data_IF_021777638136
#
_entry.id   IF_021777638136
#
_cell.length_a   1.000
_cell.length_b   1.000
_cell.length_c   1.000
_cell.angle_alpha   90.00
_cell.angle_beta   90.00
_cell.angle_gamma   90.00
#
_symmetry.space_group_name_H-M   'P 1'
#
loop_
_entity.id
_entity.type
_entity.pdbx_description
1 polymer ?
#
# COMPACT_ATOMS: atom_id res chain seq x y z
N UNK A 1 -1.41 -5.67 -15.79
CA UNK A 1 -2.36 -6.57 -14.73
C UNK A 1 -2.44 -5.69 -13.89
N UNK A 2 -1.67 -5.00 -13.31
CA UNK A 2 -1.65 -3.98 -11.83
C UNK A 2 -3.35 -3.46 -12.04
N UNK A 3 -3.19 -3.07 -13.24
CA UNK A 3 -4.73 -1.81 -13.09
C UNK A 3 -6.30 -3.05 -13.14
N UNK A 4 -5.98 -4.19 -13.18
CA UNK A 4 -6.84 -5.07 -12.91
C UNK A 4 -7.42 -5.37 -11.89
N UNK A 5 -5.93 -5.51 -10.67
CA UNK A 5 -6.27 -5.74 -9.37
C UNK A 5 -6.84 -4.60 -8.26
N UNK A 6 -6.31 -3.21 -9.15
CA UNK A 6 -6.56 -2.05 -8.70
C UNK A 6 -7.95 -2.34 -8.69
N UNK A 7 -8.49 -2.43 -10.23
CA UNK A 7 -9.95 -1.74 -10.17
C UNK A 7 -10.83 -3.22 -9.40
N UNK A 8 -10.51 -4.00 -8.41
CA UNK A 8 -10.97 -5.11 -7.73
C UNK A 8 -10.55 -4.66 -6.61
N UNK A 9 -9.42 -3.84 -6.00
CA UNK A 9 -9.42 -3.49 -4.34
C UNK A 9 -8.34 -4.34 -4.16
N UNK A 10 -7.81 -5.27 -5.11
CA UNK A 10 -6.77 -5.87 -4.36
C UNK A 10 -5.73 -5.40 -4.62
N UNK A 11 -5.62 -3.87 -4.60
CA UNK A 11 -3.45 -3.23 -3.91
C UNK A 11 -4.48 -2.43 -2.68
N UNK A 12 -3.13 -2.60 -2.13
CA UNK A 12 -3.35 -2.51 -0.73
C UNK A 12 -2.93 -1.02 -0.98
N UNK A 13 -4.49 -0.37 -0.34
CA UNK A 13 -4.31 1.49 -0.10
C UNK A 13 -3.42 1.82 0.77
N UNK A 14 -2.88 1.41 1.65
CA UNK A 14 -1.49 1.67 2.17
C UNK A 14 -0.38 2.44 1.98
N UNK A 15 -0.61 2.32 0.62
CA UNK A 15 0.94 3.25 -0.50
C UNK A 15 0.13 4.64 -0.78
N UNK A 16 -0.42 5.09 0.02
CA UNK A 16 -0.29 6.56 -0.10
C UNK A 16 0.78 7.21 0.39
N UNK A 17 1.33 7.94 -0.35
CA UNK A 17 2.37 8.81 -0.17
C UNK A 17 3.01 9.23 1.44
N UNK A 18 1.95 9.44 1.89
CA UNK A 18 1.93 9.87 3.34
C UNK A 18 2.41 8.59 4.46
N UNK A 19 2.37 7.64 4.13
CA UNK A 19 1.74 6.34 5.14
C UNK A 19 2.32 5.47 4.73
N UNK A 20 3.55 5.57 3.82
CA UNK A 20 4.06 4.18 3.17
C UNK A 20 5.00 3.52 4.03
N UNK A 21 5.82 4.76 4.85
CA UNK A 21 6.59 4.37 6.02
C UNK A 21 6.31 3.22 7.14
N UNK A 22 5.02 3.93 7.39
CA UNK A 22 5.09 3.30 8.81
C UNK A 22 3.84 1.95 8.26
N UNK A 23 3.01 1.92 7.29
CA UNK A 23 2.72 0.79 7.04
C UNK A 23 3.84 -0.49 6.49
N UNK A 24 4.41 -0.27 6.03
CA UNK A 24 5.99 -0.71 5.74
C UNK A 24 6.68 -1.15 6.85
N UNK A 25 6.78 -0.25 7.83
CA UNK A 25 7.34 -0.27 9.26
C UNK A 25 6.74 -1.17 10.25
N UNK A 26 5.41 -1.01 9.99
CA UNK A 26 4.42 -2.09 11.16
C UNK A 26 4.15 -3.56 10.48
N UNK A 27 4.50 -3.65 9.11
CA UNK A 27 4.23 -5.14 8.30
C UNK A 27 5.76 -5.50 8.79
N UNK A 28 6.51 -4.82 8.64
CA UNK A 28 8.14 -5.71 9.42
C UNK A 28 8.04 -5.41 10.93
N UNK A 29 7.71 -4.75 11.36
CA UNK A 29 7.43 -5.43 13.10
C UNK A 29 6.81 -6.12 13.48
N UNK A 30 5.66 -6.66 12.57
CA UNK A 30 4.18 -7.76 12.99
C UNK A 30 4.64 -8.26 11.82
N UNK A 31 5.56 -9.96 12.28
CA UNK A 31 5.48 -10.83 11.52
C UNK A 31 4.04 -11.62 10.74
N UNK A 32 3.17 -11.54 11.88
CA UNK A 32 1.71 -12.03 11.33
C UNK A 32 0.86 -10.81 10.74
N UNK A 33 1.34 -9.81 10.36
CA UNK A 33 0.70 -9.07 9.31
C UNK A 33 1.09 -9.55 8.24
N UNK A 34 2.79 -9.61 8.57
CA UNK A 34 3.71 -9.91 7.10
C UNK A 34 3.08 -11.08 6.45
N UNK A 35 3.22 -12.49 6.93
CA UNK A 35 2.52 -13.86 6.81
C UNK A 35 1.47 -13.55 6.13
N UNK A 36 0.62 -12.90 6.37
CA UNK A 36 -0.29 -12.79 5.90
C UNK A 36 -0.79 -11.99 4.95
N UNK A 37 -0.12 -11.26 4.59
CA UNK A 37 0.60 -10.33 3.53
C UNK A 37 0.81 -11.04 2.32
N UNK A 38 2.10 -11.98 2.65
CA UNK A 38 2.53 -12.31 1.52
C UNK A 38 1.78 -14.01 1.28
N UNK A 39 1.26 -14.36 2.32
CA UNK A 39 -0.09 -15.77 1.95
C UNK A 39 -1.47 -15.06 0.87
N UNK A 40 -1.62 -13.86 1.43
CA UNK A 40 -2.63 -13.41 0.36
C UNK A 40 -1.63 -12.68 -1.25
N UNK A 41 -0.45 -12.45 -1.52
CA UNK A 41 -0.21 -12.33 -2.66
C UNK A 41 0.04 -13.94 -3.58
N UNK A 42 0.21 -14.55 -2.64
CA UNK A 42 0.20 -16.06 -3.05
C UNK A 42 -0.69 -16.60 -3.44
N UNK A 43 -1.72 -16.55 -2.48
CA UNK A 43 -3.49 -16.80 -3.03
C UNK A 43 -3.34 -16.18 -4.17
N UNK A 44 -3.48 -14.82 -4.73
CA UNK A 44 -3.75 -13.98 -5.63
C UNK A 44 -3.12 -14.64 -7.30
N UNK A 45 -1.75 -14.52 -6.37
CA UNK A 45 -0.93 -15.08 -7.60
C UNK A 45 -1.49 -16.86 -8.23
N UNK A 46 -1.51 -17.76 -7.38
CA UNK A 46 -1.85 -19.20 -7.53
C UNK A 46 -3.46 -19.13 -8.06
N UNK A 47 -4.46 -18.00 -7.76
CA UNK A 47 -5.47 -18.06 -8.65
C UNK A 47 -5.66 -17.17 -9.78
N UNK A 48 -4.61 -16.71 -10.14
CA UNK A 48 -4.43 -16.00 -11.86
C UNK A 48 -4.13 -17.17 -12.74
N UNK A 49 -2.91 -17.67 -11.71
CA UNK A 49 -2.57 -18.83 -12.85
C UNK A 49 -3.40 -20.24 -12.91
N UNK A 50 -4.44 -20.56 -12.07
CA UNK A 50 -5.49 -21.43 -11.75
C UNK A 50 -5.92 -20.99 -13.42
N UNK A 51 -6.43 -19.67 -13.46
CA UNK A 51 -7.84 -19.10 -14.29
C UNK A 51 -7.07 -18.88 -15.82
N UNK A 52 -6.06 -18.64 -15.64
CA UNK A 52 -4.97 -18.36 -17.35
C UNK A 52 -4.41 -20.14 -17.56
N UNK A 53 -4.60 -20.95 -16.69
CA UNK A 53 -4.34 -22.47 -17.29
C UNK A 53 -5.99 -22.98 -17.64
N UNK A 54 -7.24 -22.35 -17.24
CA UNK A 54 -8.18 -22.90 -18.28
C UNK A 54 -8.13 -23.10 -19.83
N UNK A 55 -8.93 -24.07 -20.24
CA UNK A 55 -9.12 -24.01 -21.82
C UNK A 55 -9.42 -22.86 -22.43
N UNK A 56 -10.53 -22.10 -21.55
CA UNK A 56 -11.32 -20.74 -22.38
C UNK A 56 -10.06 -19.95 -22.45
N UNK A 57 -9.09 -19.63 -21.49
CA UNK A 57 -8.58 -18.46 -21.31
C UNK A 57 -7.73 -19.08 -22.40
N UNK A 58 -6.91 -20.28 -22.51
CA UNK A 58 -5.73 -20.30 -22.94
C UNK A 58 -6.42 -20.49 -24.65
N UNK A 59 -7.18 -20.84 -24.81
CA UNK A 59 -7.52 -20.62 -26.41
C UNK A 59 -7.50 -19.26 -26.54
N UNK A 60 -7.92 -18.16 -25.77
CA UNK A 60 -8.47 -16.81 -26.32
C UNK A 60 -6.72 -16.15 -26.29
N UNK A 61 -6.20 -16.99 -25.15
CA UNK A 61 -4.14 -16.11 -26.04
C UNK A 61 -3.48 -16.51 -27.21
N UNK A 62 -4.62 -18.20 -27.46
CA UNK A 62 -3.52 -18.40 -29.09
C UNK A 62 -4.10 -17.61 -30.04
N UNK A 63 -5.76 -17.06 -29.48
CA UNK A 63 -6.32 -16.73 -30.97
C UNK A 63 -5.56 -15.10 -30.78
N UNK A 64 -5.03 -14.12 -29.35
CA UNK A 64 -4.31 -13.41 -28.94
C UNK A 64 -3.29 -12.97 -29.97
N UNK A 65 -2.49 -14.10 -30.12
CA UNK A 65 -1.13 -15.12 -30.74
C UNK A 65 -1.51 -14.47 -32.65
N UNK A 66 -2.38 -14.88 -32.89
CA UNK A 66 -2.80 -15.39 -34.18
C UNK A 66 -2.95 -13.59 -34.71
N UNK A 67 -3.91 -12.97 -34.13
CA UNK A 67 -4.66 -11.68 -34.43
C UNK A 67 -2.95 -10.50 -34.48
N UNK A 68 -2.53 -10.59 -33.43
CA UNK A 68 -1.40 -9.87 -33.23
C UNK A 68 -0.22 -10.16 -34.60
N UNK A 69 0.06 -11.62 -34.49
CA UNK A 69 0.65 -11.43 -36.00
C UNK A 69 0.29 -11.14 -36.71
N UNK A 70 -0.87 -10.94 -37.42
CA UNK A 70 -1.83 -10.53 -38.02
C UNK A 70 -1.56 -9.52 -38.24
N UNK A 71 -1.98 -8.64 -37.19
CA UNK A 71 -1.50 -6.54 -37.24
C UNK A 71 0.15 -6.75 -37.29
N UNK A 72 0.51 -7.22 -36.81
CA UNK A 72 1.68 -7.00 -37.40
C UNK A 72 2.68 -6.96 -38.70
N UNK A 73 1.62 -8.32 -39.90
CA UNK A 73 2.08 -8.42 -40.95
C UNK A 73 1.49 -7.73 -41.61
N UNK A 74 0.26 -6.86 -41.15
CA UNK A 74 -0.86 -6.18 -42.17
C UNK A 74 -1.03 -4.62 -41.83
N UNK A 75 0.21 -4.18 -41.41
CA UNK A 75 -0.08 -3.00 -40.64
C UNK A 75 -1.05 -1.43 -41.23
N UNK A 76 -2.14 -1.41 -40.14
CA UNK A 76 -3.46 -0.59 -41.08
C UNK A 76 -4.29 -1.42 -41.53
N UNK A 77 -4.63 -2.57 -40.70
CA UNK A 77 -5.81 -3.37 -40.48
C UNK A 77 -6.59 -3.33 -39.37
N UNK A 78 -7.40 -2.17 -39.25
CA UNK A 78 -8.34 -1.70 -37.82
C UNK A 78 -8.96 -2.73 -37.06
N UNK A 79 -9.51 -3.79 -37.92
CA UNK A 79 -9.81 -4.92 -37.49
C UNK A 79 -9.41 -5.95 -36.56
N UNK A 80 -7.97 -5.94 -36.67
CA UNK A 80 -7.07 -7.00 -36.22
C UNK A 80 -7.09 -6.14 -35.13
N UNK A 81 -6.77 -4.87 -34.97
CA UNK A 81 -5.92 -4.37 -33.39
C UNK A 81 -7.23 -4.37 -32.81
N UNK A 82 -8.67 -3.85 -33.23
CA UNK A 82 -9.72 -3.56 -32.44
C UNK A 82 -10.41 -5.20 -31.82
N UNK A 83 -9.57 -6.33 -32.92
CA UNK A 83 -9.76 -7.64 -32.11
C UNK A 83 -8.90 -7.97 -30.99
N UNK A 84 -7.67 -7.78 -30.83
CA UNK A 84 -6.61 -7.35 -30.28
C UNK A 84 -7.22 -7.23 -28.22
N UNK A 85 -7.78 -6.00 -29.10
CA UNK A 85 -8.25 -4.64 -27.85
C UNK A 85 -9.53 -5.65 -27.18
N UNK A 86 -10.41 -6.43 -27.60
CA UNK A 86 -11.52 -7.09 -27.14
C UNK A 86 -11.31 -8.17 -26.95
N UNK A 87 -9.91 -9.52 -27.27
CA UNK A 87 -9.84 -10.01 -26.82
C UNK A 87 -8.86 -10.08 -25.30
N UNK A 88 -7.93 -8.88 -25.30
CA UNK A 88 -7.09 -8.46 -23.88
C UNK A 88 -8.48 -8.23 -22.97
N UNK A 89 -9.04 -7.41 -23.57
CA UNK A 89 -10.47 -6.57 -22.39
C UNK A 89 -11.01 -7.85 -21.79
N UNK A 90 -11.78 -8.80 -22.89
CA UNK A 90 -12.08 -10.18 -22.26
C UNK A 90 -11.47 -11.03 -21.43
N UNK A 91 -10.29 -11.10 -21.71
CA UNK A 91 -9.22 -12.15 -21.16
C UNK A 91 -8.99 -11.18 -19.60
N UNK A 92 -8.82 -9.97 -19.15
CA UNK A 92 -9.05 -8.99 -18.24
C UNK A 92 -10.36 -9.39 -17.49
N UNK A 93 -11.08 -9.22 -17.87
CA UNK A 93 -12.51 -9.34 -17.10
C UNK A 93 -12.63 -10.87 -16.86
N UNK A 94 -12.54 -12.15 -17.20
CA UNK A 94 -12.48 -13.33 -17.10
C UNK A 94 -11.54 -13.52 -15.62
N UNK A 95 -10.75 -13.07 -15.67
CA UNK A 95 -9.51 -13.02 -14.40
C UNK A 95 -10.15 -12.03 -13.30
N UNK A 96 -10.86 -10.90 -13.48
CA UNK A 96 -11.41 -10.29 -12.70
C UNK A 96 -12.92 -10.83 -11.64
N UNK A 97 -13.45 -11.93 -12.73
CA UNK A 97 -14.76 -12.05 -12.13
C UNK A 97 -14.04 -13.20 -11.44
N UNK A 98 -13.42 -14.20 -11.91
CA UNK A 98 -12.43 -15.40 -10.69
C UNK A 98 -12.00 -14.74 -9.66
N UNK A 99 -11.34 -13.70 -9.36
CA UNK A 99 -10.80 -13.11 -8.59
C UNK A 99 -11.60 -12.53 -7.43
N UNK A 100 -13.09 -12.22 -8.11
CA UNK A 100 -13.98 -11.36 -7.11
C UNK A 100 -15.03 -12.54 -6.33
N UNK A 101 -14.69 -13.66 -7.33
CA UNK A 101 -15.85 -14.74 -6.39
C UNK A 101 -15.00 -15.94 -5.37
N UNK A 102 -13.76 -15.58 -5.29
CA UNK A 102 -12.62 -15.97 -5.02
C UNK A 102 -12.83 -15.51 -3.24
N UNK A 103 -13.23 -14.51 -2.82
CA UNK A 103 -13.07 -13.99 -1.21
C UNK A 103 -11.46 -13.19 -0.94
N UNK A 104 -11.06 -13.09 -2.14
CA UNK A 104 -9.92 -12.46 -1.70
C UNK A 104 -9.70 -10.96 -1.60
N UNK A 105 -11.14 -10.37 -2.04
CA UNK A 105 -11.38 -9.17 -1.45
C UNK A 105 -11.46 -8.93 0.36
N UNK A 106 -11.92 -10.00 0.75
CA UNK A 106 -12.74 -9.92 2.04
C UNK A 106 -11.51 -9.90 2.77
N UNK A 107 -10.33 -11.28 2.98
CA UNK A 107 -8.99 -11.12 3.31
C UNK A 107 -8.32 -9.98 2.79
N UNK A 108 -8.56 -9.12 1.76
CA UNK A 108 -7.88 -7.95 1.79
C UNK A 108 -8.19 -6.87 2.69
N UNK A 109 -9.42 -6.79 2.93
CA UNK A 109 -10.20 -5.80 3.40
C UNK A 109 -10.14 -6.35 5.34
N UNK A 110 -10.27 -7.67 5.74
CA UNK A 110 -9.64 -7.53 6.62
C UNK A 110 -8.07 -7.57 7.31
N UNK A 111 -7.33 -7.44 6.22
CA UNK A 111 -5.71 -7.37 6.61
C UNK A 111 -5.62 -5.52 6.68
N UNK A 112 -6.33 -4.71 5.74
CA UNK A 112 -6.41 -3.58 6.16
C UNK A 112 -7.37 -3.30 7.89
N UNK A 113 -8.08 -3.79 8.26
CA UNK A 113 -8.71 -2.88 9.11
C UNK A 113 -7.30 -3.34 10.37
N UNK A 114 -6.62 -5.03 10.30
CA UNK A 114 -5.53 -5.23 11.24
C UNK A 114 -4.38 -4.17 11.50
N UNK A 115 -3.51 -3.85 10.16
CA UNK A 115 -3.31 -2.83 10.08
C UNK A 115 -3.06 -1.48 10.55
N UNK A 116 -5.12 -1.00 10.37
CA UNK A 116 -5.40 -0.01 11.09
C UNK A 116 -5.38 -0.14 12.64
N UNK A 117 -5.96 -1.28 13.39
CA UNK A 117 -5.37 -1.47 14.29
C UNK A 117 -3.65 -1.61 15.13
N UNK A 118 -3.17 -2.56 14.41
CA UNK A 118 -1.98 -2.09 14.64
C UNK A 118 -1.42 -0.83 14.10
N UNK A 119 -1.57 0.30 13.26
CA UNK A 119 -1.23 1.87 13.53
C UNK A 119 -1.86 2.24 15.18
N UNK A 120 -2.74 2.15 15.29
CA UNK A 120 -3.65 3.09 16.24
C UNK A 120 -2.34 2.39 17.84
N UNK A 121 -2.40 1.34 18.03
CA UNK A 121 -1.36 0.68 19.59
C UNK A 121 -0.17 1.32 18.73
N UNK A 122 0.79 1.50 18.21
CA UNK A 122 2.15 1.87 17.43
C UNK A 122 1.89 3.34 17.87
N UNK A 123 0.54 4.56 17.62
CA UNK A 123 0.76 5.59 17.86
C UNK A 123 0.28 5.68 19.50
N UNK A 124 -0.33 5.34 20.24
CA UNK A 124 -0.75 4.98 21.80
C UNK A 124 0.43 4.88 21.95
N UNK A 125 1.43 4.06 22.11
CA UNK A 125 2.76 4.11 22.90
C UNK A 125 3.74 5.04 22.98
N UNK A 126 3.65 6.28 22.09
CA UNK A 126 4.28 7.07 22.02
C UNK A 126 3.76 8.72 22.95
N UNK A 127 2.60 8.17 23.76
CA UNK A 127 2.54 9.63 24.19
C UNK A 127 2.13 9.70 25.40
N UNK A 128 2.90 8.43 25.87
CA UNK A 128 3.21 7.80 27.10
C UNK A 128 4.42 8.93 28.06
N UNK A 129 5.02 9.32 27.71
CA UNK A 129 6.12 10.47 28.45
C UNK A 129 6.07 11.68 28.27
N UNK A 130 5.44 12.35 29.40
CA UNK A 130 5.71 13.70 29.93
C UNK A 130 5.55 13.70 31.19
N UNK A 131 6.91 13.46 31.56
CA UNK A 131 7.34 14.11 32.76
C UNK A 131 7.08 15.60 33.36
N UNK A 132 6.38 15.84 34.04
CA UNK A 132 6.63 17.38 34.70
C UNK A 132 6.09 16.90 36.16
N UNK A 133 7.17 16.15 36.72
CA UNK A 133 7.67 16.74 38.02
C UNK A 133 8.71 17.68 38.17
N UNK A 134 8.10 19.14 38.39
CA UNK A 134 8.73 19.86 38.88
C UNK A 134 8.28 20.49 40.42
N UNK A 135 8.28 19.94 41.51
CA UNK A 135 7.96 20.10 42.76
C UNK A 135 9.46 21.37 43.22
N UNK A 136 9.21 22.29 43.74
CA UNK A 136 9.35 23.32 44.66
C UNK A 136 10.93 23.25 44.86
N UNK A 137 11.84 24.44 44.90
CA UNK A 137 12.49 24.83 46.36
C UNK A 137 13.22 26.54 46.20
N UNK A 138 12.46 26.99 46.81
CA UNK A 138 13.27 28.47 46.89
C UNK A 138 14.74 28.40 47.48
N UNK A 139 16.02 29.19 47.39
CA UNK A 139 16.65 29.54 48.20
C UNK A 139 17.76 30.64 47.79
N UNK A 140 17.87 31.89 48.31
CA UNK A 140 18.84 32.81 48.09
C UNK A 140 20.45 32.71 48.04
N UNK A 141 20.82 33.43 47.20
CA UNK A 141 22.43 34.30 47.68
C UNK A 141 22.49 35.18 46.32
N UNK A 142 22.11 36.20 47.02
CA UNK A 142 22.88 37.64 46.73
C UNK A 142 24.64 37.67 46.59
N UNK A 143 25.29 38.32 46.00
CA UNK A 143 26.29 38.96 46.11
C UNK A 143 27.06 39.13 44.58
N UNK A 144 26.82 40.30 44.39
CA UNK A 144 28.07 40.12 42.66
C UNK A 144 28.27 42.27 42.70
N UNK A 145 28.87 43.13 43.54
CA UNK A 145 29.41 44.01 43.18
C UNK A 145 30.42 44.66 42.30
N UNK A 146 29.66 45.48 41.27
CA UNK A 146 31.11 46.52 40.66
C UNK A 146 30.17 47.83 40.28
N UNK A 147 30.35 48.92 41.12
CA UNK A 147 31.43 50.09 41.44
C UNK A 147 31.45 50.74 40.07
N UNK A 148 31.32 51.97 40.51
CA UNK A 148 31.34 53.26 39.68
C UNK A 148 30.78 53.33 38.47
N UNK A 149 30.67 55.36 38.35
CA UNK A 149 31.22 57.01 38.84
C UNK A 149 30.23 57.51 37.99
N UNK A 150 29.58 58.09 38.93
CA UNK A 150 28.98 59.84 38.23
C UNK A 150 27.70 59.87 38.67
N UNK A 151 27.20 61.38 39.14
CA UNK A 151 27.06 62.40 38.61
C UNK A 151 27.89 63.70 38.94
N UNK A 152 28.43 64.67 38.04
CA UNK A 152 28.70 66.14 38.67
C UNK A 152 27.59 66.48 39.41
N UNK A 153 28.31 67.31 40.47
CA UNK A 153 27.80 69.09 40.29
C UNK A 153 28.18 69.60 41.57
N UNK A 154 29.03 71.18 40.79
CA UNK A 154 29.72 72.39 42.22
C UNK A 154 31.03 71.90 42.70
#
# INVERSE_FOLDING_TARGET
MAGVLKSMGLELDAVKQNQKDTAEQIYAANENLQEKLEKLNQEITSKIEEVVRTPEIKSMVELLKVETAKASKTPGVTEAYQKIEALEQQIKQKIAEALNTSGLQEKQDELEKELAAARELAAEESDGSVKEDDDDDEDSSESGKSEMVNPSFA
#
